data_IF_145132314849
#
_entry.id   IF_145132314849
#
_cell.length_a   1.000
_cell.length_b   1.000
_cell.length_c   1.000
_cell.angle_alpha   90.00
_cell.angle_beta   90.00
_cell.angle_gamma   90.00
#
_symmetry.space_group_name_H-M   'P 1'
#
loop_
_entity.id
_entity.type
_entity.pdbx_description
1 polymer ?
#
# COMPACT_ATOMS: atom_id res chain seq x y z
N UNK A 1 22.24 27.15 -15.72
CA UNK A 1 22.83 26.03 -16.53
C UNK A 1 21.80 25.13 -15.75
N UNK A 2 21.78 23.88 -16.41
CA UNK A 2 20.72 22.66 -15.86
C UNK A 2 21.65 21.41 -15.49
N UNK A 3 21.29 20.97 -14.27
CA UNK A 3 21.87 19.41 -14.04
C UNK A 3 19.99 18.51 -13.45
N UNK A 4 19.60 18.15 -14.21
CA UNK A 4 18.95 16.99 -13.14
C UNK A 4 19.91 15.45 -13.35
N UNK A 5 19.71 14.48 -12.59
CA UNK A 5 18.80 14.28 -11.76
C UNK A 5 18.80 13.17 -10.42
N UNK A 6 17.71 12.55 -9.64
CA UNK A 6 16.96 11.90 -10.02
C UNK A 6 15.88 11.69 -8.81
N UNK A 7 14.95 10.74 -8.77
CA UNK A 7 14.05 10.43 -7.79
C UNK A 7 13.40 11.25 -6.39
N UNK A 8 13.74 12.27 -6.37
CA UNK A 8 13.70 13.03 -5.18
C UNK A 8 11.68 13.50 -4.87
N UNK A 9 11.19 12.29 -4.72
CA UNK A 9 10.20 13.00 -4.42
C UNK A 9 9.66 12.99 -2.88
N UNK A 10 9.05 14.47 -2.94
CA UNK A 10 9.30 14.93 -1.66
C UNK A 10 7.87 14.81 -1.34
N UNK A 11 7.01 14.51 0.18
CA UNK A 11 5.90 14.04 0.24
C UNK A 11 4.49 15.04 -0.09
N UNK A 12 4.82 15.94 -0.68
CA UNK A 12 3.71 17.14 -1.07
C UNK A 12 3.23 16.90 -2.60
N UNK A 13 3.64 15.53 -3.36
CA UNK A 13 2.92 15.89 -4.69
C UNK A 13 1.30 14.98 -4.67
N UNK A 14 1.05 14.47 -3.61
CA UNK A 14 -0.51 13.91 -3.81
C UNK A 14 -1.46 15.30 -3.23
N UNK A 15 -1.41 16.38 -3.40
CA UNK A 15 -2.09 17.31 -3.31
C UNK A 15 -2.82 17.63 -4.57
N UNK A 16 -2.60 17.14 -5.68
CA UNK A 16 -3.00 17.52 -7.22
C UNK A 16 -3.57 15.80 -8.00
N UNK A 17 -3.83 14.67 -6.99
CA UNK A 17 -3.55 13.40 -7.81
C UNK A 17 -5.22 13.27 -7.41
N UNK A 18 -6.06 12.43 -8.39
CA UNK A 18 -7.55 11.66 -8.48
C UNK A 18 -7.49 10.76 -7.12
N UNK A 19 -8.23 10.11 -7.01
CA UNK A 19 -8.71 9.14 -6.10
C UNK A 19 -7.88 7.82 -6.95
N UNK A 20 -7.86 7.75 -8.18
CA UNK A 20 -7.22 6.40 -8.77
C UNK A 20 -5.70 6.60 -8.59
N UNK A 21 -5.38 7.63 -9.40
CA UNK A 21 -3.68 7.73 -9.40
C UNK A 21 -3.31 8.06 -7.50
N UNK A 22 -4.08 8.31 -6.55
CA UNK A 22 -3.47 8.06 -5.01
C UNK A 22 -3.61 7.07 -4.71
N UNK A 23 -4.73 6.35 -5.31
CA UNK A 23 -4.38 4.63 -4.57
C UNK A 23 -3.31 3.74 -5.42
N UNK A 24 -3.52 4.36 -6.57
CA UNK A 24 -1.99 3.94 -7.40
C UNK A 24 -1.00 3.71 -6.76
N UNK A 25 -0.44 5.23 -6.13
CA UNK A 25 0.78 5.54 -5.50
C UNK A 25 1.05 5.07 -4.28
N UNK A 26 0.00 5.18 -3.26
CA UNK A 26 -0.25 4.95 -2.20
C UNK A 26 0.28 2.75 -1.72
N UNK A 27 -0.38 2.37 -2.88
CA UNK A 27 -0.31 0.96 -3.06
C UNK A 27 0.79 0.39 -3.85
N UNK A 28 1.99 1.22 -4.54
CA UNK A 28 3.00 1.43 -5.22
C UNK A 28 2.54 -0.09 -6.74
N UNK A 29 1.24 0.66 -7.34
CA UNK A 29 0.55 -0.54 -8.12
C UNK A 29 1.73 -0.28 -9.54
N UNK A 30 1.85 -1.26 -10.30
CA UNK A 30 2.56 -1.32 -11.57
C UNK A 30 1.42 -0.57 -12.64
N UNK A 31 0.02 -1.56 -12.40
CA UNK A 31 -1.03 -1.29 -13.44
C UNK A 31 -1.44 -0.03 -13.25
N UNK A 32 -2.17 0.93 -13.98
CA UNK A 32 -3.29 1.66 -13.82
C UNK A 32 -4.60 1.31 -12.87
N UNK A 33 -5.77 2.46 -12.83
CA UNK A 33 -6.69 1.84 -12.31
C UNK A 33 -7.77 1.73 -13.72
N UNK A 34 -8.40 1.06 -14.37
CA UNK A 34 -9.40 0.95 -15.14
C UNK A 34 -10.92 1.52 -15.17
N UNK A 35 -11.00 2.33 -15.89
CA UNK A 35 -12.88 2.80 -15.69
C UNK A 35 -13.28 1.53 -16.60
N UNK A 36 -14.49 0.95 -16.29
CA UNK A 36 -15.52 0.55 -17.32
C UNK A 36 -17.28 1.56 -17.42
N UNK A 37 -17.22 1.86 -18.36
CA UNK A 37 -18.60 2.48 -18.60
C UNK A 37 -19.45 1.29 -19.42
N UNK A 38 -20.71 1.11 -18.94
CA UNK A 38 -21.66 0.77 -19.71
C UNK A 38 -22.52 1.20 -20.85
N UNK A 39 -22.85 1.61 -22.12
CA UNK A 39 -23.67 1.65 -22.75
C UNK A 39 -24.86 1.10 -23.44
N UNK A 40 -26.02 1.37 -23.05
CA UNK A 40 -27.52 0.68 -23.33
C UNK A 40 -27.86 1.31 -24.39
N UNK A 41 -27.52 2.69 -25.09
CA UNK A 41 -28.42 3.33 -26.21
C UNK A 41 -27.27 3.60 -27.36
N UNK A 42 -27.95 3.06 -28.42
CA UNK A 42 -26.90 3.39 -29.76
C UNK A 42 -26.87 4.78 -30.31
N UNK A 43 -27.60 5.65 -29.54
CA UNK A 43 -27.91 7.40 -30.22
C UNK A 43 -26.50 7.45 -28.87
N UNK A 44 -26.55 7.36 -27.75
CA UNK A 44 -25.25 7.76 -26.84
C UNK A 44 -24.03 7.01 -27.32
N UNK A 45 -23.87 6.18 -27.99
CA UNK A 45 -22.91 5.41 -28.75
C UNK A 45 -22.32 6.53 -29.97
N UNK A 46 -23.33 6.58 -30.30
CA UNK A 46 -22.89 7.60 -32.10
C UNK A 46 -23.20 9.28 -31.58
N UNK A 47 -23.64 9.44 -30.71
CA UNK A 47 -23.20 10.84 -30.60
C UNK A 47 -21.62 11.58 -29.69
N UNK A 48 -21.07 10.64 -28.83
CA UNK A 48 -19.57 10.84 -28.00
C UNK A 48 -18.43 10.49 -28.83
N UNK A 49 -17.78 11.24 -28.84
CA UNK A 49 -16.34 11.21 -28.81
C UNK A 49 -15.62 9.98 -28.32
N UNK A 50 -15.80 8.54 -28.53
CA UNK A 50 -15.33 7.36 -27.40
C UNK A 50 -13.82 6.41 -28.42
N UNK A 51 -13.37 5.94 -27.27
CA UNK A 51 -12.14 4.87 -27.81
C UNK A 51 -12.53 4.52 -28.65
N UNK A 52 -11.38 3.75 -29.50
CA UNK A 52 -11.75 2.74 -30.71
C UNK A 52 -11.90 1.64 -30.34
N UNK A 53 -12.60 1.11 -31.21
CA UNK A 53 -13.17 -0.72 -30.99
C UNK A 53 -11.12 -1.21 -31.15
N UNK A 54 -10.92 -2.17 -30.70
CA UNK A 54 -10.04 -4.02 -30.20
C UNK A 54 -10.05 -3.62 -32.45
N UNK A 55 -8.70 -3.76 -32.60
CA UNK A 55 -8.51 -3.98 -34.02
C UNK A 55 -8.71 -5.97 -34.20
N UNK A 56 -9.66 -6.36 -33.47
CA UNK A 56 -9.69 -7.97 -33.71
C UNK A 56 -10.42 -8.28 -32.27
N UNK A 57 -11.48 -9.17 -32.19
CA UNK A 57 -12.06 -9.83 -30.85
C UNK A 57 -10.86 -10.74 -30.34
N UNK A 58 -11.49 -9.81 -28.81
CA UNK A 58 -10.36 -10.33 -27.88
C UNK A 58 -11.07 -10.72 -26.69
N UNK A 59 -10.52 -11.18 -25.55
CA UNK A 59 -11.01 -11.57 -24.38
C UNK A 59 -11.32 -10.75 -23.51
N UNK A 60 -12.51 -10.37 -22.77
CA UNK A 60 -12.51 -9.16 -22.40
C UNK A 60 -11.48 -8.93 -21.19
N UNK A 61 -11.01 -9.53 -19.91
CA UNK A 61 -9.87 -9.35 -19.27
C UNK A 61 -8.58 -9.09 -19.93
N UNK A 62 -8.41 -9.50 -21.11
CA UNK A 62 -7.37 -9.15 -21.56
C UNK A 62 -7.16 -7.60 -22.12
N UNK A 63 -8.23 -7.16 -22.66
CA UNK A 63 -9.03 -6.02 -22.88
C UNK A 63 -8.78 -4.72 -21.49
N UNK A 64 -8.77 -5.21 -20.34
CA UNK A 64 -9.11 -5.00 -19.48
C UNK A 64 -7.16 -4.78 -18.90
N UNK A 65 -6.56 -5.69 -19.14
CA UNK A 65 -4.95 -5.95 -18.89
C UNK A 65 -4.38 -4.66 -19.84
N UNK A 66 -4.77 -4.72 -20.75
CA UNK A 66 -4.02 -3.79 -21.67
C UNK A 66 -4.89 -2.27 -21.67
N UNK A 67 -5.99 -1.80 -21.06
CA UNK A 67 -6.13 -0.69 -20.32
C UNK A 67 -5.41 -0.18 -18.89
N UNK A 68 -5.40 -1.81 -18.35
CA UNK A 68 -4.42 -1.12 -17.28
C UNK A 68 -2.80 -0.60 -17.49
N UNK A 69 -2.65 -1.13 -18.60
CA UNK A 69 -1.19 -0.45 -19.72
C UNK A 69 -1.40 0.81 -20.35
N UNK A 70 -2.61 1.58 -19.88
CA UNK A 70 -2.70 2.94 -20.82
C UNK A 70 -3.90 2.58 -22.38
N UNK A 71 -3.95 1.22 -22.25
CA UNK A 71 -4.69 1.45 -23.81
C UNK A 71 -6.69 1.93 -23.46
N UNK A 72 -7.16 1.93 -24.43
CA UNK A 72 -8.08 2.44 -24.24
C UNK A 72 -9.41 2.01 -25.24
N UNK A 73 -10.36 1.21 -25.16
CA UNK A 73 -11.03 0.66 -25.82
C UNK A 73 -12.72 0.81 -25.88
N UNK A 74 -13.94 0.36 -26.72
CA UNK A 74 -15.18 0.44 -26.48
C UNK A 74 -15.53 -0.73 -27.17
N UNK A 75 -16.10 -1.77 -27.04
CA UNK A 75 -16.20 -3.29 -27.03
C UNK A 75 -17.45 -3.28 -27.56
N UNK A 76 -17.71 -3.96 -28.82
CA UNK A 76 -19.67 -4.73 -28.58
C UNK A 76 -19.29 -5.98 -28.70
N UNK A 77 -20.62 -6.56 -28.09
CA UNK A 77 -20.80 -8.08 -28.11
C UNK A 77 -19.58 -8.67 -29.53
N UNK A 78 -19.31 -8.24 -30.22
CA UNK A 78 -18.95 -9.04 -31.45
C UNK A 78 -17.10 -9.35 -31.47
N UNK A 79 -16.88 -8.03 -30.34
CA UNK A 79 -15.41 -8.38 -30.25
C UNK A 79 -15.22 -8.83 -29.01
N UNK A 80 -16.33 -9.80 -28.60
CA UNK A 80 -15.86 -10.68 -27.21
C UNK A 80 -15.32 -11.91 -27.93
N UNK A 81 -14.31 -12.38 -27.25
CA UNK A 81 -13.55 -13.89 -27.56
C UNK A 81 -14.33 -14.85 -26.60
N UNK A 82 -14.80 -14.46 -25.87
CA UNK A 82 -15.14 -15.28 -24.20
C UNK A 82 -16.86 -15.08 -24.18
N UNK A 83 -17.52 -16.74 -24.32
CA UNK A 83 -19.22 -16.37 -24.11
C UNK A 83 -19.42 -15.54 -22.81
N UNK A 84 -18.91 -16.29 -21.85
CA UNK A 84 -19.30 -15.68 -20.22
C UNK A 84 -18.69 -14.13 -20.02
N UNK A 85 -18.27 -13.29 -21.08
CA UNK A 85 -18.40 -11.98 -20.93
C UNK A 85 -19.22 -11.41 -21.68
N UNK A 86 -20.22 -12.29 -22.69
CA UNK A 86 -20.86 -12.06 -23.72
C UNK A 86 -22.12 -11.83 -22.58
N UNK A 87 -22.03 -12.98 -21.77
CA UNK A 87 -23.65 -13.20 -20.82
C UNK A 87 -23.15 -11.91 -19.93
N UNK A 88 -22.14 -12.22 -19.10
CA UNK A 88 -21.91 -11.48 -17.83
C UNK A 88 -21.65 -9.96 -18.03
N UNK A 89 -21.75 -9.55 -19.46
CA UNK A 89 -21.93 -7.91 -19.33
C UNK A 89 -22.96 -7.35 -19.96
N UNK A 90 -24.08 -8.23 -20.34
CA UNK A 90 -25.94 -8.11 -20.50
C UNK A 90 -25.53 -8.12 -22.16
N UNK A 91 -24.83 -8.10 -22.90
CA UNK A 91 -24.50 -8.21 -24.28
C UNK A 91 -26.35 -9.32 -24.63
N UNK A 92 -26.10 -10.55 -23.91
CA UNK A 92 -27.35 -11.61 -24.22
C UNK A 92 -28.02 -11.75 -23.35
N UNK A 93 -29.23 -11.87 -22.97
CA UNK A 93 -30.38 -12.76 -21.96
C UNK A 93 -30.06 -14.24 -22.78
N UNK A 94 -30.32 -14.51 -21.28
CA UNK A 94 -30.28 -16.48 -21.18
C UNK A 94 -31.58 -16.55 -21.83
N UNK A 95 -31.26 -17.87 -23.01
CA UNK A 95 -32.43 -18.32 -23.33
C UNK A 95 -33.30 -19.39 -23.11
N UNK A 96 -32.46 -19.81 -22.09
CA UNK A 96 -33.38 -21.38 -21.58
C UNK A 96 -33.65 -21.49 -20.32
N UNK A 97 -33.24 -20.48 -19.61
CA UNK A 97 -33.20 -20.39 -18.04
C UNK A 97 -33.88 -18.81 -17.46
N UNK A 98 -34.64 -18.79 -16.59
CA UNK A 98 -35.15 -17.53 -15.95
C UNK A 98 -33.94 -16.74 -14.69
N UNK A 99 -33.07 -17.04 -15.67
CA UNK A 99 -32.23 -16.16 -14.67
C UNK A 99 -32.29 -14.63 -14.57
N UNK A 100 -32.49 -13.93 -13.47
CA UNK A 100 -32.02 -12.29 -13.77
C UNK A 100 -30.97 -11.91 -14.54
N UNK A 101 -30.81 -11.50 -15.57
CA UNK A 101 -29.26 -10.41 -15.75
C UNK A 101 -29.83 -9.34 -14.75
N UNK A 102 -28.81 -9.38 -14.62
CA UNK A 102 -28.70 -7.62 -13.24
C UNK A 102 -29.14 -6.61 -14.33
N UNK A 103 -28.68 -6.64 -16.18
CA UNK A 103 -29.09 -5.61 -16.77
C UNK A 103 -30.36 -6.47 -17.11
N UNK A 104 -31.12 -5.12 -16.89
CA UNK A 104 -32.66 -4.70 -17.63
C UNK A 104 -32.53 -4.24 -19.01
N UNK A 105 -31.40 -3.64 -19.37
CA UNK A 105 -31.21 -3.66 -21.00
C UNK A 105 -30.61 -4.37 -21.64
N UNK A 106 -30.52 -4.26 -22.82
CA UNK A 106 -29.52 -4.72 -23.85
C UNK A 106 -28.62 -4.15 -23.44
N UNK A 107 -26.45 -4.50 -23.33
CA UNK A 107 -25.28 -3.70 -23.23
C UNK A 107 -25.45 -3.91 -24.66
N UNK A 108 -25.23 -2.38 -25.46
CA UNK A 108 -24.58 -2.20 -26.49
C UNK A 108 -22.88 -2.42 -26.49
N UNK A 109 -22.52 -1.60 -26.06
CA UNK A 109 -21.23 -1.45 -25.79
C UNK A 109 -20.40 -1.00 -24.12
N UNK A 110 -19.25 -1.75 -24.29
CA UNK A 110 -18.78 -1.21 -22.58
C UNK A 110 -17.42 -0.75 -23.31
N UNK A 111 -17.26 0.69 -22.79
CA UNK A 111 -16.33 1.38 -23.16
C UNK A 111 -15.50 1.20 -21.58
N UNK A 112 -13.96 0.68 -22.01
CA UNK A 112 -13.08 0.21 -21.42
C UNK A 112 -11.30 1.18 -20.98
N UNK A 113 -11.08 1.88 -19.68
CA UNK A 113 -9.79 2.85 -19.89
C UNK A 113 -9.99 3.77 -19.35
N UNK A 114 -10.82 4.64 -19.63
CA UNK A 114 -11.07 6.23 -19.52
C UNK A 114 -11.91 5.82 -17.81
N UNK A 115 -11.31 6.63 -16.85
CA UNK A 115 -11.50 7.04 -15.78
C UNK A 115 -12.86 8.14 -15.62
N UNK A 116 -13.43 8.71 -16.41
CA UNK A 116 -13.95 10.07 -16.53
C UNK A 116 -15.58 8.70 -16.99
N UNK A 117 -16.45 9.43 -16.13
CA UNK A 117 -17.97 8.69 -16.09
C UNK A 117 -17.92 6.66 -16.02
N UNK A 118 -16.77 6.47 -15.85
CA UNK A 118 -16.87 5.13 -15.61
C UNK A 118 -18.00 4.78 -14.56
N UNK A 119 -19.10 4.00 -14.58
CA UNK A 119 -19.74 3.11 -13.61
C UNK A 119 -18.47 1.82 -12.69
N UNK A 120 -17.80 1.32 -12.81
CA UNK A 120 -16.91 0.51 -12.25
C UNK A 120 -15.76 0.85 -12.49
N UNK A 121 -14.46 0.58 -11.22
CA UNK A 121 -13.40 1.29 -11.34
C UNK A 121 -12.38 -0.52 -11.03
N UNK A 122 -11.97 -0.78 -12.33
CA UNK A 122 -11.09 -2.33 -11.93
C UNK A 122 -9.70 -1.84 -11.32
N UNK A 123 -9.42 -2.70 -10.59
CA UNK A 123 -7.87 -2.79 -10.19
C UNK A 123 -7.24 -3.50 -10.07
N UNK A 124 -5.89 -3.69 -10.76
CA UNK A 124 -4.90 -5.11 -11.06
C UNK A 124 -4.10 -4.91 -10.05
N UNK A 125 -4.29 -5.96 -8.82
CA UNK A 125 -3.50 -5.92 -7.75
C UNK A 125 -2.66 -7.30 -7.28
N UNK A 126 -1.59 -7.05 -6.42
CA UNK A 126 -0.71 -8.65 -6.26
C UNK A 126 -1.18 -8.41 -4.78
N UNK A 127 -1.44 -9.87 -4.64
CA UNK A 127 -1.86 -10.27 -3.13
C UNK A 127 -1.43 -9.58 -1.51
N UNK A 128 -0.53 -8.89 -1.78
CA UNK A 128 -0.31 -7.73 -0.71
C UNK A 128 -1.11 -6.14 -0.81
N UNK A 129 -0.82 -5.97 -1.82
CA UNK A 129 -1.86 -5.10 -2.06
C UNK A 129 -3.24 -5.32 -2.04
N UNK A 130 -3.81 -6.16 -2.06
CA UNK A 130 -5.39 -6.44 -1.94
C UNK A 130 -5.58 -7.15 -0.81
N UNK A 131 -4.75 -7.40 0.16
CA UNK A 131 -4.95 -6.94 1.81
C UNK A 131 -4.56 -6.04 2.17
N UNK A 132 -3.64 -4.47 1.80
CA UNK A 132 -3.72 -3.80 2.30
C UNK A 132 -4.83 -2.82 1.80
N UNK A 133 -5.56 -2.58 0.51
CA UNK A 133 -6.77 -2.91 0.46
C UNK A 133 -7.95 -2.87 1.28
N UNK A 134 -8.14 -4.00 1.79
CA UNK A 134 -9.08 -4.59 2.89
C UNK A 134 -8.66 -3.68 3.89
N UNK A 135 -7.42 -3.37 4.87
CA UNK A 135 -7.31 -2.36 5.56
C UNK A 135 -7.62 -1.39 5.40
N UNK A 136 -7.76 -0.25 4.20
CA UNK A 136 -8.11 0.94 3.48
C UNK A 136 -9.25 0.85 3.75
N UNK A 137 -10.00 -0.33 3.44
CA UNK A 137 -11.91 -0.05 3.72
C UNK A 137 -12.31 -0.77 4.80
N UNK A 138 -11.63 -1.73 5.67
CA UNK A 138 -12.48 -1.60 6.55
C UNK A 138 -12.88 -3.20 6.62
N UNK A 139 -12.09 -4.31 5.97
CA UNK A 139 -12.77 -5.12 5.38
C UNK A 139 -12.92 -4.78 3.62
N UNK A 140 -13.25 -6.60 3.07
CA UNK A 140 -13.28 -6.49 1.33
C UNK A 140 -14.33 -7.87 1.60
N UNK A 141 -15.02 -7.86 0.91
CA UNK A 141 -15.85 -9.32 0.42
C UNK A 141 -14.72 -9.65 -1.10
N UNK A 142 -14.52 -11.01 -1.11
CA UNK A 142 -14.12 -11.67 -2.20
C UNK A 142 -14.94 -13.24 -2.51
N UNK A 143 -16.36 -12.81 -3.21
CA UNK A 143 -16.99 -14.11 -4.12
C UNK A 143 -16.69 -14.15 -5.40
N UNK A 144 -15.83 -15.34 -5.26
CA UNK A 144 -15.61 -15.76 -6.86
C UNK A 144 -16.13 -17.31 -7.17
N UNK A 145 -16.33 -17.64 -7.88
CA UNK A 145 -16.69 -18.97 -8.46
C UNK A 145 -15.24 -19.15 -9.53
N UNK A 146 -14.33 -18.51 -10.42
CA UNK A 146 -13.62 -18.69 -11.27
C UNK A 146 -14.13 -19.00 -12.38
N UNK A 147 -15.45 -19.15 -12.64
CA UNK A 147 -16.09 -19.08 -14.14
C UNK A 147 -16.15 -17.84 -14.81
N UNK A 148 -16.42 -16.89 -13.91
CA UNK A 148 -16.77 -15.49 -14.77
C UNK A 148 -16.15 -14.06 -13.90
N UNK A 149 -14.83 -14.14 -13.53
CA UNK A 149 -13.89 -13.71 -12.96
C UNK A 149 -13.96 -12.01 -13.64
N UNK A 150 -13.76 -11.44 -14.53
CA UNK A 150 -13.47 -9.87 -14.53
C UNK A 150 -14.41 -9.27 -15.48
N UNK A 151 -15.52 -10.43 -16.13
CA UNK A 151 -16.28 -10.10 -16.90
C UNK A 151 -17.44 -10.28 -15.31
N UNK A 152 -17.86 -10.92 -14.86
CA UNK A 152 -18.73 -10.98 -14.10
C UNK A 152 -18.75 -10.28 -12.26
N UNK A 153 -17.91 -11.34 -11.52
CA UNK A 153 -17.51 -11.16 -10.04
C UNK A 153 -16.70 -9.79 -10.07
N UNK A 154 -15.85 -9.01 -10.71
CA UNK A 154 -15.41 -8.13 -10.78
C UNK A 154 -15.96 -6.63 -11.61
N UNK A 155 -16.79 -7.13 -12.28
CA UNK A 155 -17.44 -5.73 -13.60
C UNK A 155 -18.96 -5.74 -12.93
N UNK A 156 -19.56 -6.73 -13.67
CA UNK A 156 -21.52 -6.34 -13.69
C UNK A 156 -21.71 -6.72 -11.93
N UNK A 157 -21.11 -7.62 -11.44
CA UNK A 157 -21.62 -7.74 -9.92
C UNK A 157 -21.77 -6.54 -9.76
N UNK A 158 -20.31 -5.85 -9.59
CA UNK A 158 -19.76 -4.45 -8.67
C UNK A 158 -20.90 -3.19 -9.40
N UNK A 159 -21.43 -3.24 -10.52
CA UNK A 159 -22.28 -2.50 -11.16
C UNK A 159 -23.67 -2.74 -10.53
N UNK A 160 -24.01 -3.87 -10.61
CA UNK A 160 -25.12 -4.27 -9.79
C UNK A 160 -25.59 -4.16 -8.49
N UNK A 161 -24.77 -4.33 -7.95
CA UNK A 161 -24.73 -4.58 -6.31
C UNK A 161 -24.43 -2.91 -5.93
N UNK A 162 -23.39 -2.30 -6.94
CA UNK A 162 -22.67 -1.08 -5.87
C UNK A 162 -21.75 -1.59 -4.58
N UNK A 163 -21.10 -2.95 -4.77
CA UNK A 163 -20.40 -3.18 -3.16
C UNK A 163 -19.20 -3.71 -4.19
N UNK A 164 -18.17 -3.09 -3.61
CA UNK A 164 -16.61 -3.96 -4.10
C UNK A 164 -16.77 -5.28 -3.87
N UNK A 165 -16.01 -5.95 -4.93
CA UNK A 165 -15.77 -7.60 -5.11
C UNK A 165 -14.51 -7.36 -5.62
N UNK A 166 -13.69 -8.43 -4.84
CA UNK A 166 -12.01 -9.23 -5.27
C UNK A 166 -12.59 -10.56 -5.54
N UNK A 167 -12.22 -10.22 -7.28
CA UNK A 167 -11.91 -11.62 -7.47
C UNK A 167 -10.56 -12.20 -7.45
N UNK A 168 -10.69 -13.91 -7.71
CA UNK A 168 -8.77 -14.83 -7.48
C UNK A 168 -8.61 -14.84 -8.99
N UNK A 169 -9.27 -14.10 -10.30
CA UNK A 169 -9.17 -14.73 -11.30
C UNK A 169 -9.89 -15.94 -12.07
N UNK A 170 -10.57 -15.97 -13.25
CA UNK A 170 -10.87 -17.34 -13.96
C UNK A 170 -9.69 -18.32 -14.66
N UNK A 171 -9.61 -19.10 -15.46
CA UNK A 171 -8.73 -19.72 -16.16
C UNK A 171 -8.54 -19.36 -17.67
N UNK A 172 -9.60 -18.43 -18.23
CA UNK A 172 -9.56 -17.59 -19.10
C UNK A 172 -8.54 -16.25 -18.93
N UNK A 173 -8.51 -15.47 -17.97
CA UNK A 173 -8.06 -14.83 -17.64
C UNK A 173 -6.52 -15.15 -17.21
N UNK A 174 -5.88 -16.42 -16.78
CA UNK A 174 -5.20 -16.66 -16.45
C UNK A 174 -4.16 -16.64 -18.56
N UNK A 175 -4.89 -17.67 -18.66
CA UNK A 175 -3.83 -18.20 -20.43
C UNK A 175 -4.66 -17.16 -21.05
N UNK A 176 -5.81 -16.36 -21.21
CA UNK A 176 -5.46 -15.66 -22.59
C UNK A 176 -5.45 -14.27 -22.02
N UNK A 177 -5.80 -13.77 -20.95
CA UNK A 177 -5.88 -12.31 -20.77
C UNK A 177 -4.52 -12.10 -19.97
N UNK A 178 -3.50 -12.56 -19.62
CA UNK A 178 -2.33 -12.35 -19.26
C UNK A 178 -2.01 -12.01 -17.83
N UNK A 179 -2.56 -12.63 -16.94
CA UNK A 179 -2.98 -12.19 -15.45
C UNK A 179 -1.98 -13.27 -15.05
N UNK A 180 -1.05 -12.57 -14.19
CA UNK A 180 -0.19 -13.62 -13.33
C UNK A 180 -0.61 -14.45 -11.88
N UNK A 181 -0.57 -15.46 -11.55
CA UNK A 181 -0.87 -16.08 -10.50
C UNK A 181 -0.89 -15.29 -9.39
N UNK A 182 0.26 -14.32 -8.94
CA UNK A 182 0.29 -13.76 -7.65
C UNK A 182 -0.84 -12.31 -8.23
N UNK A 183 -1.40 -11.90 -9.12
CA UNK A 183 -2.46 -10.66 -8.95
C UNK A 183 -4.19 -11.55 -9.50
N UNK A 184 -4.08 -10.43 -8.98
CA UNK A 184 -6.19 -10.40 -8.16
C UNK A 184 -6.63 -9.24 -9.13
N UNK A 185 -8.13 -9.41 -9.01
CA UNK A 185 -8.66 -7.72 -9.83
C UNK A 185 -9.70 -7.78 -8.47
N UNK A 186 -9.66 -6.30 -8.29
CA UNK A 186 -10.53 -5.41 -7.47
C UNK A 186 -11.28 -4.61 -8.05
N UNK A 187 -12.61 -4.71 -7.85
CA UNK A 187 -13.86 -3.83 -8.64
C UNK A 187 -14.11 -3.07 -7.83
N UNK A 188 -14.33 -1.93 -8.02
CA UNK A 188 -15.21 -0.76 -6.83
C UNK A 188 -15.81 0.09 -7.79
N UNK A 189 -17.34 0.19 -6.79
CA UNK A 189 -17.99 1.27 -7.63
C UNK A 189 -16.88 2.79 -7.23
N UNK A 190 -17.48 3.71 -8.31
CA UNK A 190 -16.42 4.77 -7.65
C UNK A 190 -16.52 5.49 -6.82
N UNK A 191 -17.67 6.10 -5.70
CA UNK A 191 -17.55 5.91 -4.51
C UNK A 191 -16.91 5.36 -3.25
N UNK A 192 -16.51 3.91 -3.77
CA UNK A 192 -15.73 3.71 -2.98
C UNK A 192 -14.11 3.28 -2.97
N UNK A 193 -13.82 3.93 -4.48
CA UNK A 193 -12.54 4.98 -4.49
C UNK A 193 -11.84 5.82 -4.24
N UNK A 194 -13.58 6.56 -4.21
CA UNK A 194 -13.08 8.29 -3.36
C UNK A 194 -12.77 7.87 -1.73
N UNK A 195 -13.34 7.12 -1.20
CA UNK A 195 -13.49 6.91 0.44
C UNK A 195 -12.42 6.30 0.05
N UNK A 196 -11.59 5.24 -0.29
CA UNK A 196 -10.77 4.93 0.33
C UNK A 196 -9.61 5.73 -0.17
N UNK A 197 -9.43 6.92 -0.68
CA UNK A 197 -8.67 8.06 -1.24
C UNK A 197 -9.03 8.96 0.12
N UNK A 198 -10.02 9.49 0.26
CA UNK A 198 -10.07 9.61 2.02
C UNK A 198 -9.57 9.25 2.90
N UNK A 199 -9.30 8.09 3.15
CA UNK A 199 -8.77 7.97 4.08
C UNK A 199 -7.75 7.25 4.01
N UNK A 200 -6.49 7.43 2.44
CA UNK A 200 -5.23 7.42 2.70
C UNK A 200 -5.37 9.18 3.26
N UNK A 201 -5.53 9.72 2.61
CA UNK A 201 -5.28 11.55 3.03
C UNK A 201 -5.47 11.00 4.66
N UNK A 202 -6.38 10.79 4.97
CA UNK A 202 -6.86 11.19 6.34
C UNK A 202 -5.32 10.28 6.94
N UNK A 203 -5.09 8.83 6.99
CA UNK A 203 -3.82 8.22 7.51
C UNK A 203 -2.75 8.95 7.22
N UNK A 204 -2.41 9.66 5.94
CA UNK A 204 -1.20 10.63 5.97
C UNK A 204 -1.56 11.78 6.58
N UNK A 205 -2.19 12.04 7.00
CA UNK A 205 -2.09 13.72 8.10
C UNK A 205 -2.31 13.08 9.20
N UNK A 206 -2.75 11.70 9.70
CA UNK A 206 -2.62 11.20 11.45
C UNK A 206 -0.85 10.39 11.38
N UNK A 207 0.08 10.95 10.40
CA UNK A 207 1.31 10.35 10.46
C UNK A 207 1.80 8.91 10.75
N UNK A 208 0.85 8.29 9.66
CA UNK A 208 0.68 7.10 9.19
C UNK A 208 0.34 5.56 10.73
N UNK A 209 -0.81 5.94 11.43
CA UNK A 209 -1.40 5.36 12.46
C UNK A 209 -2.21 3.99 11.72
N UNK A 210 -1.39 2.60 11.46
CA UNK A 210 -1.44 1.12 11.28
C UNK A 210 -1.01 0.30 12.30
N UNK A 211 -1.24 -0.85 11.88
CA UNK A 211 -0.57 -1.69 12.32
C UNK A 211 1.34 -1.74 12.13
N UNK A 212 1.85 -1.98 13.42
CA UNK A 212 3.57 -1.00 13.47
C UNK A 212 4.33 -1.53 12.67
N UNK A 213 3.85 -3.02 12.37
CA UNK A 213 4.77 -3.53 10.66
C UNK A 213 4.47 -2.84 9.29
N UNK A 214 3.89 -1.96 9.24
CA UNK A 214 3.63 -0.93 8.18
C UNK A 214 4.01 0.40 8.53
N UNK A 215 3.80 1.17 9.88
CA UNK A 215 4.46 2.35 10.59
C UNK A 215 5.68 2.20 10.35
N UNK A 216 6.67 2.32 9.36
CA UNK A 216 7.82 2.83 9.24
C UNK A 216 8.36 4.10 8.29
N UNK A 217 7.18 5.05 8.36
CA UNK A 217 7.02 6.46 7.97
C UNK A 217 7.83 7.55 8.73
N UNK A 218 9.45 7.07 8.61
CA UNK A 218 10.89 7.62 8.89
C UNK A 218 11.05 7.87 7.20
N UNK A 219 11.30 9.09 7.28
CA UNK A 219 11.91 9.44 6.19
C UNK A 219 13.31 8.87 5.73
N UNK A 220 13.90 8.39 4.30
CA UNK A 220 14.94 8.02 3.99
C UNK A 220 16.32 8.11 4.33
N UNK A 221 16.44 9.60 4.35
CA UNK A 221 17.43 10.34 5.14
C UNK A 221 17.77 10.05 6.69
N UNK A 222 16.98 10.15 7.04
CA UNK A 222 16.76 9.23 8.64
C UNK A 222 17.32 7.51 8.73
N UNK A 223 16.87 6.87 8.04
CA UNK A 223 17.56 5.60 7.89
C UNK A 223 18.86 5.08 7.35
N UNK A 224 18.88 6.08 6.56
CA UNK A 224 20.23 6.09 5.77
C UNK A 224 21.60 6.83 6.74
N UNK A 225 20.59 7.87 7.66
CA UNK A 225 22.01 8.35 8.63
C UNK A 225 22.44 7.32 9.77
N UNK A 226 21.21 6.75 10.42
CA UNK A 226 20.98 5.26 11.38
C UNK A 226 22.15 4.40 10.70
N UNK A 227 22.09 4.12 8.92
CA UNK A 227 22.75 3.11 8.55
C UNK A 227 24.56 3.45 8.76
N UNK A 228 24.64 4.28 8.65
CA UNK A 228 26.37 4.94 8.43
C UNK A 228 26.85 5.38 10.02
N UNK A 229 26.15 5.18 10.82
CA UNK A 229 26.56 4.60 12.32
C UNK A 229 26.85 3.11 12.79
N UNK A 230 26.07 2.28 11.87
CA UNK A 230 26.27 1.19 11.82
C UNK A 230 24.76 0.67 12.94
N UNK A 231 23.53 1.12 12.16
CA UNK A 231 22.40 0.17 12.97
C UNK A 231 21.45 0.32 11.89
N UNK A 232 20.98 -1.01 11.90
CA UNK A 232 19.73 -1.68 10.59
C UNK A 232 18.83 -1.21 11.48
N UNK A 233 17.21 -1.02 10.18
CA UNK A 233 16.24 -0.87 10.43
C UNK A 233 15.18 -2.14 11.13
N UNK A 234 14.70 -2.30 12.47
CA UNK A 234 13.69 -3.26 12.50
C UNK A 234 12.24 -2.69 11.84
N UNK A 235 11.15 -3.74 12.29
CA UNK A 235 9.81 -2.96 11.72
C UNK A 235 9.58 -1.29 12.53
N UNK A 236 9.84 -1.40 13.65
CA UNK A 236 9.05 -0.34 14.79
C UNK A 236 10.26 0.49 14.96
N UNK A 237 11.75 0.20 14.99
CA UNK A 237 12.88 0.61 15.80
C UNK A 237 14.44 0.70 15.39
N UNK A 238 15.43 1.45 15.42
CA UNK A 238 16.60 0.88 15.10
C UNK A 238 17.44 0.08 15.54
N UNK A 239 18.37 -1.05 15.31
CA UNK A 239 19.10 -1.93 16.50
C UNK A 239 20.48 -1.74 15.54
N UNK A 240 21.37 -1.70 16.75
CA UNK A 240 22.69 -1.51 16.25
C UNK A 240 23.94 -1.84 17.78
N UNK A 241 25.19 -0.93 17.16
CA UNK A 241 25.98 -1.14 18.76
C UNK A 241 26.55 -0.15 19.16
N UNK A 242 26.42 0.78 20.30
CA UNK A 242 27.58 1.94 20.37
C UNK A 242 27.82 1.72 22.29
N UNK A 243 29.01 2.12 22.21
CA UNK A 243 30.01 2.42 23.67
C UNK A 243 30.22 0.57 23.94
N UNK A 244 30.33 -0.61 23.17
CA UNK A 244 30.14 -1.69 22.99
C UNK A 244 29.29 -2.95 23.38
N UNK A 245 27.59 -2.01 23.88
CA UNK A 245 26.02 -2.54 23.61
C UNK A 245 25.68 -2.83 22.72
N UNK A 246 24.71 -3.97 23.34
CA UNK A 246 23.62 -4.04 22.16
C UNK A 246 22.13 -3.51 22.35
N UNK A 247 22.41 -1.71 21.29
CA UNK A 247 21.31 -0.76 21.69
C UNK A 247 19.74 -1.08 20.73
N UNK A 248 18.73 -0.69 21.00
CA UNK A 248 17.67 -0.36 20.27
C UNK A 248 16.86 1.16 20.54
N UNK A 249 16.84 1.56 18.97
CA UNK A 249 16.35 3.41 19.51
C UNK A 249 15.25 3.51 18.75
N UNK A 250 13.93 3.68 19.72
CA UNK A 250 12.78 3.95 19.12
C UNK A 250 12.72 5.67 18.53
N UNK A 251 11.45 5.84 17.54
CA UNK A 251 11.80 7.58 17.58
C UNK A 251 10.18 8.03 17.60
N UNK A 252 9.53 8.49 18.68
CA UNK A 252 8.42 8.10 18.94
C UNK A 252 7.70 9.89 18.48
N UNK A 253 6.77 9.75 17.75
CA UNK A 253 6.00 11.07 16.78
C UNK A 253 4.90 11.57 18.09
N UNK A 254 4.64 12.75 18.09
CA UNK A 254 4.04 14.21 18.27
C UNK A 254 2.70 13.49 17.74
N UNK A 255 1.58 14.03 18.60
CA UNK A 255 -0.14 14.04 17.64
C UNK A 255 0.06 15.00 15.95
N UNK A 256 1.35 15.57 15.77
CA UNK A 256 1.56 16.35 14.37
C UNK A 256 2.37 15.41 13.61
N UNK A 257 2.52 14.23 13.92
CA UNK A 257 3.75 13.19 12.80
C UNK A 257 4.79 13.74 13.02
N UNK A 258 5.13 14.57 13.78
CA UNK A 258 7.02 15.00 14.01
C UNK A 258 7.73 13.77 14.98
N UNK A 259 8.80 13.70 14.99
CA UNK A 259 9.82 12.79 15.73
C UNK A 259 9.35 14.18 17.06
N UNK A 260 9.35 13.70 17.99
CA UNK A 260 9.42 14.36 18.93
C UNK A 260 10.46 13.56 20.66
N UNK A 261 10.03 12.47 20.63
CA UNK A 261 11.08 11.84 21.80
C UNK A 261 11.98 10.88 21.30
N UNK A 262 13.54 10.34 21.46
CA UNK A 262 13.86 9.17 21.21
C UNK A 262 14.03 8.41 22.71
N UNK A 263 13.99 7.03 22.37
CA UNK A 263 13.62 6.24 23.55
C UNK A 263 14.51 4.87 22.69
N UNK A 264 15.80 4.92 24.05
CA UNK A 264 16.80 4.39 23.95
C UNK A 264 16.76 3.16 25.05
N UNK A 265 16.53 1.86 24.68
CA UNK A 265 16.68 0.98 24.93
C UNK A 265 18.71 0.26 25.12
N UNK A 266 19.29 -0.07 25.86
CA UNK A 266 20.28 -0.71 26.20
C UNK A 266 20.10 -1.84 26.49
N UNK A 267 20.79 -2.71 26.14
CA UNK A 267 20.53 -4.58 26.50
C UNK A 267 21.82 -5.09 26.97
N UNK A 268 21.50 -5.65 28.44
CA UNK A 268 22.57 -6.59 28.97
C UNK A 268 21.84 -7.88 29.45
N UNK A 269 22.41 -8.89 29.82
CA UNK A 269 22.21 -9.97 30.05
C UNK A 269 21.88 -9.80 31.79
N UNK A 270 20.51 -10.98 32.27
CA UNK A 270 20.74 -10.81 33.78
C UNK A 270 21.34 -11.28 34.39
N UNK A 271 22.27 -11.14 35.64
CA UNK A 271 21.66 -10.23 36.75
C UNK A 271 22.84 -9.18 35.95
N UNK A 272 22.27 -7.69 35.99
CA UNK A 272 23.38 -6.51 36.06
C UNK A 272 24.71 -6.75 36.83
N UNK A 273 25.70 -7.60 36.77
CA UNK A 273 26.73 -7.54 37.20
C UNK A 273 27.89 -6.44 36.64
N UNK A 274 28.48 -5.61 37.59
CA UNK A 274 29.16 -4.73 37.15
C UNK A 274 28.92 -3.79 36.54
N UNK A 275 27.92 -3.11 36.52
CA UNK A 275 26.88 -2.01 35.91
C UNK A 275 26.10 -1.11 36.26
N UNK A 276 26.78 0.16 36.41
CA UNK A 276 26.24 0.93 37.29
C UNK A 276 25.26 2.03 35.99
N UNK A 277 23.95 2.23 36.85
CA UNK A 277 23.19 2.97 35.45
C UNK A 277 22.47 4.09 36.55
N UNK A 278 22.90 5.44 35.97
CA UNK A 278 22.20 6.84 36.40
C UNK A 278 21.28 7.42 36.15
N UNK A 279 20.15 7.72 36.76
CA UNK A 279 19.62 8.51 36.18
C UNK A 279 19.37 9.48 35.17
N UNK A 280 18.68 9.56 33.76
CA UNK A 280 17.21 9.61 33.60
C UNK A 280 16.90 7.88 33.34
N UNK A 281 17.86 6.67 33.42
CA UNK A 281 17.93 5.73 33.09
C UNK A 281 17.44 4.77 33.63
N UNK A 282 16.95 3.79 33.67
CA UNK A 282 15.97 3.05 34.46
C UNK A 282 16.10 1.57 34.26
N UNK A 283 16.03 0.33 34.87
CA UNK A 283 16.05 -1.30 34.56
C UNK A 283 14.72 -1.51 35.11
N UNK A 284 14.95 -2.17 33.79
CA UNK A 284 13.17 -3.17 33.49
C UNK A 284 14.45 -4.68 33.11
N UNK A 285 13.79 -5.77 34.04
CA UNK A 285 13.96 -7.35 33.97
C UNK A 285 13.54 -7.94 32.74
N UNK A 286 13.96 -8.71 32.48
CA UNK A 286 12.78 -9.89 31.41
C UNK A 286 13.63 -10.83 31.26
N UNK A 287 12.60 -11.91 31.11
CA UNK A 287 13.62 -13.35 30.97
C UNK A 287 14.87 -13.26 30.75
N UNK A 288 16.23 -13.33 31.80
CA UNK A 288 17.46 -13.80 31.52
C UNK A 288 18.49 -12.55 31.07
N UNK A 289 17.60 -11.16 30.50
CA UNK A 289 17.88 -9.60 30.09
C UNK A 289 17.46 -8.82 30.98
N UNK A 290 18.25 -8.04 31.32
CA UNK A 290 18.05 -6.49 31.68
C UNK A 290 17.91 -4.95 30.61
N UNK A 291 16.94 -4.80 30.41
CA UNK A 291 16.97 -3.46 29.60
C UNK A 291 17.05 -2.24 30.13
N UNK A 292 18.06 -1.34 29.98
CA UNK A 292 18.22 0.00 30.58
C UNK A 292 17.85 1.13 29.59
N UNK A 293 16.58 1.81 29.94
CA UNK A 293 15.62 2.23 29.29
C UNK A 293 15.64 3.79 29.59
N UNK A 294 15.61 4.75 28.93
CA UNK A 294 15.27 6.07 28.95
C UNK A 294 14.85 6.83 27.90
N UNK A 295 13.98 7.61 27.87
CA UNK A 295 13.12 8.54 27.20
C UNK A 295 13.65 10.02 27.25
N UNK A 296 14.17 10.47 25.72
CA UNK A 296 14.67 11.75 25.87
C UNK A 296 13.72 12.48 24.51
N UNK A 297 13.46 14.42 25.14
CA UNK A 297 13.07 14.80 23.69
C UNK A 297 14.24 15.02 22.69
N UNK A 298 13.90 15.59 21.17
CA UNK A 298 14.99 15.27 20.70
C UNK A 298 15.78 17.10 20.60
N UNK A 299 15.16 17.86 21.11
CA UNK A 299 15.35 19.02 21.22
C UNK A 299 15.93 19.04 22.64
N UNK A 300 15.69 18.52 23.31
CA UNK A 300 16.99 18.41 25.14
C UNK A 300 18.01 17.68 25.00
N UNK A 301 18.25 17.03 23.61
CA UNK A 301 19.24 16.45 23.76
C UNK A 301 20.03 16.97 22.34
N UNK A 302 19.33 17.90 21.62
CA UNK A 302 20.12 18.06 20.17
C UNK A 302 20.39 17.13 19.05
N UNK A 303 19.86 16.10 19.30
CA UNK A 303 19.81 14.93 18.28
C UNK A 303 19.00 15.33 17.34
N UNK A 304 20.23 16.22 16.20
CA UNK A 304 19.69 16.01 14.81
C UNK A 304 20.05 15.19 13.86
N UNK A 305 18.43 14.08 13.88
CA UNK A 305 18.70 13.12 12.93
C UNK A 305 18.23 13.49 11.78
N UNK A 306 18.94 14.72 11.01
CA UNK A 306 19.23 14.64 9.48
C UNK A 306 20.63 15.04 9.07
N UNK A 307 21.30 15.99 10.18
CA UNK A 307 22.50 16.19 9.85
C UNK A 307 23.51 14.42 9.95
N UNK A 308 24.53 14.76 9.64
CA UNK A 308 25.17 13.47 9.33
C UNK A 308 26.03 12.72 10.35
N UNK A 309 25.29 10.89 10.10
CA UNK A 309 25.63 10.36 11.03
C UNK A 309 27.07 10.55 12.28
N UNK A 310 27.92 11.10 11.64
CA UNK A 310 29.06 11.38 13.52
C UNK A 310 28.51 11.97 14.52
N UNK A 311 27.64 13.16 14.30
CA UNK A 311 27.21 13.70 14.92
C UNK A 311 25.89 13.16 16.03
N UNK A 312 24.82 12.52 15.40
CA UNK A 312 23.86 11.29 15.71
C UNK A 312 24.59 10.68 16.57
N UNK A 313 25.42 9.82 16.05
CA UNK A 313 26.50 8.49 16.85
C UNK A 313 27.12 9.07 18.30
N UNK A 314 27.22 10.60 18.12
CA UNK A 314 28.51 11.08 19.30
C UNK A 314 27.19 11.40 20.30
N UNK A 315 26.17 12.12 19.99
CA UNK A 315 24.95 12.70 20.94
C UNK A 315 24.91 11.03 21.40
N UNK A 316 24.45 9.95 21.00
CA UNK A 316 23.75 8.31 21.57
C UNK A 316 25.15 7.87 22.23
N UNK A 317 26.56 8.11 21.76
CA UNK A 317 27.72 7.64 22.44
C UNK A 317 27.75 8.35 23.99
N UNK A 318 27.94 9.36 24.04
CA UNK A 318 27.57 10.24 25.55
C UNK A 318 26.28 10.60 26.34
N UNK A 319 25.36 10.25 25.49
CA UNK A 319 24.39 9.67 26.92
C UNK A 319 24.36 8.06 27.17
N UNK A 320 25.09 7.24 26.35
CA UNK A 320 25.11 5.91 26.75
C UNK A 320 26.15 5.71 27.93
N UNK A 321 27.30 6.29 27.45
CA UNK A 321 28.63 6.09 28.35
C UNK A 321 28.99 7.17 29.59
N UNK A 322 28.31 8.23 29.63
CA UNK A 322 27.76 8.96 30.03
C UNK A 322 26.97 8.61 32.08
N UNK A 323 26.09 7.61 31.55
CA UNK A 323 25.03 7.43 32.56
C UNK A 323 25.12 6.00 32.76
N UNK A 324 25.74 5.01 31.73
CA UNK A 324 25.91 3.71 31.76
C UNK A 324 27.28 3.11 31.89
N UNK A 325 27.87 2.96 33.31
CA UNK A 325 29.10 2.79 33.15
C UNK A 325 29.37 0.99 33.41
N UNK A 326 30.46 0.72 33.16
CA UNK A 326 31.08 -0.56 33.16
C UNK A 326 31.94 -0.12 34.64
N UNK A 327 31.63 -1.14 35.98
CA UNK A 327 32.96 -0.71 36.83
C UNK A 327 33.68 -2.00 36.52
N UNK A 328 34.89 -2.07 36.60
CA UNK A 328 36.15 -3.11 36.87
C UNK A 328 36.29 -4.27 38.07
N UNK A 329 34.86 -4.33 38.33
CA UNK A 329 34.68 -5.45 39.32
C UNK A 329 34.21 -7.02 39.01
N UNK A 330 34.50 -7.37 37.55
CA UNK A 330 34.21 -8.79 36.36
C UNK A 330 35.57 -9.22 36.24
N UNK A 331 36.08 -8.67 36.35
CA UNK A 331 37.68 -9.14 35.36
C UNK A 331 38.19 -10.35 36.18
N UNK A 332 37.34 -11.21 36.74
CA UNK A 332 38.21 -12.57 37.52
C UNK A 332 37.04 -12.95 37.86
N UNK A 333 36.69 -14.10 37.04
CA UNK A 333 36.61 -15.75 36.83
C UNK A 333 36.39 -16.79 35.31
N UNK A 334 37.17 -17.36 35.02
CA UNK A 334 36.84 -18.27 34.02
C UNK A 334 36.43 -19.83 34.43
#
# INVERSE_FOLDING_TARGET
MSISDSSGRTTCELAGLTACERIRAHLGMKHGAVGVRFIFDEQELESQTLPARPDKPSWYCQMVLQAAGGKQFTARMQDMSCPNSELSLGFRKPRFVNIKTGFDKVTQAVVIGPLENADVILLVLNNRQAMTMSILMGGISAEFRGEVAVCGEATAQVYHEGLPNLSFLCNGARMFGGYKDSEVVLGLPPIAAEKVAERIMALQKAGGALCGCVVSDLPREIIENFKTIGFEKGSDYFFGKLCGWSVRIYLDKDDTGRIKNITLYVLEKAPLDGVLVKPPFSTREREGWVDIVATFDTQSIGADLYSGGDKLRNTFTELICNYIIRTQEGASQK
#
